data_IF_974442558400
#
_entry.id   IF_974442558400
#
_cell.length_a   1.000
_cell.length_b   1.000
_cell.length_c   1.000
_cell.angle_alpha   90.00
_cell.angle_beta   90.00
_cell.angle_gamma   90.00
#
_symmetry.space_group_name_H-M   'P 1'
#
loop_
_entity.id
_entity.type
_entity.pdbx_description
1 polymer ?
#
# COMPACT_ATOMS: atom_id res chain seq x y z
N UNK A 1 4.24 -0.19 21.07
CA UNK A 1 5.85 -0.65 20.62
C UNK A 1 5.47 -1.31 18.87
N UNK A 2 6.50 -1.03 18.16
CA UNK A 2 5.78 -1.42 16.91
C UNK A 2 6.13 -3.33 16.76
N UNK A 3 5.34 -3.55 16.53
CA UNK A 3 5.06 -5.27 16.50
C UNK A 3 6.36 -6.01 15.58
N UNK A 4 7.24 -6.56 16.47
CA UNK A 4 8.34 -7.38 15.34
C UNK A 4 7.79 -7.89 14.26
N UNK A 5 8.23 -7.44 13.08
CA UNK A 5 7.97 -8.56 11.92
C UNK A 5 6.82 -7.68 10.88
N UNK A 6 6.30 -6.59 11.54
CA UNK A 6 5.12 -6.08 10.60
C UNK A 6 5.46 -4.76 9.49
N UNK A 7 6.87 -4.55 9.25
CA UNK A 7 7.15 -3.43 8.75
C UNK A 7 7.33 -4.26 7.58
N UNK A 8 7.86 -5.60 7.39
CA UNK A 8 7.84 -6.22 6.22
C UNK A 8 6.85 -6.73 5.79
N UNK A 9 5.85 -7.69 6.39
CA UNK A 9 4.39 -7.22 6.07
C UNK A 9 3.65 -6.20 5.28
N UNK A 10 3.95 -4.98 6.08
CA UNK A 10 3.23 -4.31 5.87
C UNK A 10 3.70 -3.42 4.37
N UNK A 11 4.61 -3.27 3.96
CA UNK A 11 5.69 -3.38 2.78
C UNK A 11 5.29 -4.19 1.77
N UNK A 12 5.32 -5.53 2.39
CA UNK A 12 4.67 -6.48 1.00
C UNK A 12 3.26 -5.66 0.72
N UNK A 13 2.50 -5.84 1.84
CA UNK A 13 1.04 -5.73 1.33
C UNK A 13 0.94 -3.94 0.56
N UNK A 14 1.54 -3.28 0.44
CA UNK A 14 1.84 -2.24 -0.13
C UNK A 14 1.85 -2.49 -1.67
N UNK A 15 3.17 -2.92 -1.80
CA UNK A 15 3.72 -3.60 -3.19
C UNK A 15 2.34 -4.11 -3.36
N UNK A 16 1.97 -5.44 -3.06
CA UNK A 16 0.96 -5.66 -3.88
C UNK A 16 -0.10 -5.18 -4.35
N UNK A 17 -0.82 -4.23 -3.23
CA UNK A 17 -1.52 -3.18 -3.54
C UNK A 17 -1.20 -2.47 -4.43
N UNK A 18 -0.46 -1.49 -4.76
CA UNK A 18 0.29 -1.29 -5.93
C UNK A 18 -0.07 -1.92 -7.09
N UNK A 19 0.80 -2.85 -6.94
CA UNK A 19 0.41 -4.00 -8.85
C UNK A 19 -1.12 -3.80 -9.29
N UNK A 20 -2.13 -4.55 -7.83
CA UNK A 20 -3.14 -4.39 -7.95
C UNK A 20 -3.85 -3.09 -8.78
N UNK A 21 -3.39 -2.24 -8.23
CA UNK A 21 -4.14 -0.90 -8.26
C UNK A 21 -3.95 -0.40 -9.70
N UNK A 22 -2.45 -0.36 -10.01
CA UNK A 22 -2.32 -0.11 -11.53
C UNK A 22 -2.71 -0.91 -12.53
N UNK A 23 -2.82 -2.63 -12.37
CA UNK A 23 -3.42 -3.36 -13.00
C UNK A 23 -4.83 -3.59 -13.48
N UNK A 24 -5.85 -2.72 -12.73
CA UNK A 24 -7.23 -2.83 -13.20
C UNK A 24 -7.18 -1.46 -13.09
N UNK A 25 -6.56 -0.64 -13.00
CA UNK A 25 -6.59 1.07 -13.79
C UNK A 25 -6.13 1.26 -15.07
N UNK A 26 -5.42 0.16 -15.44
CA UNK A 26 -4.38 0.48 -16.91
C UNK A 26 -3.38 1.22 -17.52
N UNK A 27 -3.39 1.97 -16.06
CA UNK A 27 -1.98 3.09 -16.26
C UNK A 27 -1.62 3.30 -14.87
N UNK A 28 -0.86 4.55 -14.73
CA UNK A 28 -0.33 4.79 -13.73
C UNK A 28 -1.02 6.18 -13.07
N UNK A 29 -1.87 6.40 -12.60
CA UNK A 29 -2.86 7.47 -12.61
C UNK A 29 -3.85 6.97 -11.66
N UNK A 30 -3.29 6.00 -10.34
CA UNK A 30 -3.19 5.79 -9.21
C UNK A 30 -3.01 6.99 -7.96
N UNK A 31 -3.78 6.73 -7.17
CA UNK A 31 -3.63 7.52 -5.65
C UNK A 31 -3.02 6.83 -4.48
N UNK A 32 -2.34 7.63 -3.67
CA UNK A 32 -2.12 7.10 -3.19
C UNK A 32 -3.19 6.19 -1.96
N UNK A 33 -4.12 7.33 -1.86
CA UNK A 33 -5.16 6.67 -0.99
C UNK A 33 -5.56 5.35 -1.44
N UNK A 34 -6.15 5.49 -2.84
CA UNK A 34 -6.52 3.78 -2.91
C UNK A 34 -5.62 2.58 -3.22
N UNK A 35 -4.37 3.27 -2.71
CA UNK A 35 -3.28 2.27 -3.09
C UNK A 35 -3.25 1.93 -1.07
N UNK A 36 -3.54 2.67 -0.41
CA UNK A 36 -3.73 2.34 0.99
C UNK A 36 -4.55 1.69 1.66
N UNK A 37 -5.91 2.46 0.93
CA UNK A 37 -7.21 1.65 1.34
C UNK A 37 -6.97 -0.30 0.66
N UNK A 38 -6.35 -0.44 -0.17
CA UNK A 38 -6.22 -1.54 -0.64
C UNK A 38 -5.31 -2.66 0.40
N UNK A 39 -4.68 -1.60 0.50
CA UNK A 39 -3.67 -2.41 1.79
C UNK A 39 -3.78 -2.73 3.40
N UNK A 40 -5.41 -2.17 3.36
CA UNK A 40 -5.71 -1.91 4.85
C UNK A 40 -5.29 -0.72 5.73
N UNK A 41 -4.58 0.10 5.56
CA UNK A 41 -3.77 0.98 6.03
C UNK A 41 -4.49 2.87 5.71
N UNK A 42 -3.90 3.26 6.63
CA UNK A 42 -3.75 4.46 6.42
C UNK A 42 -2.97 5.61 5.07
N UNK A 43 -3.25 6.77 4.33
CA UNK A 43 -1.93 7.42 3.57
C UNK A 43 -1.23 8.00 3.73
N UNK A 44 -1.57 7.94 5.15
CA UNK A 44 -0.27 9.03 6.16
C UNK A 44 0.81 7.38 6.46
N UNK A 45 0.66 6.82 6.54
CA UNK A 45 1.00 5.41 7.41
C UNK A 45 1.98 4.81 6.06
N UNK A 46 1.10 4.76 4.78
CA UNK A 46 1.69 4.15 3.22
C UNK A 46 2.91 5.13 3.16
N UNK A 47 2.85 6.30 3.60
CA UNK A 47 4.30 7.00 3.41
C UNK A 47 5.18 7.34 3.81
N UNK A 48 5.06 6.32 4.43
CA UNK A 48 6.49 5.78 6.03
C UNK A 48 7.12 4.68 5.61
N UNK A 49 6.69 4.09 3.72
CA UNK A 49 6.96 3.15 3.34
C UNK A 49 7.98 3.13 1.92
#
# INVERSE_FOLDING_TARGET
>A
MPKIGMEPLRRKALIDATISAIGERGSLDVTMSEIAGRAGVSSALAHHY
#
